data_IF_092563920351
#
_entry.id   IF_092563920351
#
_cell.length_a   1.000
_cell.length_b   1.000
_cell.length_c   1.000
_cell.angle_alpha   90.00
_cell.angle_beta   90.00
_cell.angle_gamma   90.00
#
_symmetry.space_group_name_H-M   'P 1'
#
loop_
_entity.id
_entity.type
_entity.pdbx_description
1 polymer ?
#
# COMPACT_ATOMS: atom_id res chain seq x y z
N UNK A 1 -6.58 -45.28 26.90
CA UNK A 1 -6.64 -43.23 26.38
C UNK A 1 -6.48 -43.32 25.21
N UNK A 2 -7.15 -43.57 24.23
CA UNK A 2 -6.81 -44.02 22.83
C UNK A 2 -7.21 -42.46 22.24
N UNK A 3 -6.10 -41.84 21.96
CA UNK A 3 -6.15 -40.33 20.84
C UNK A 3 -6.77 -40.81 19.39
N UNK A 4 -7.70 -40.44 19.81
CA UNK A 4 -8.41 -39.57 18.41
C UNK A 4 -8.00 -39.41 17.10
N UNK A 5 -7.75 -39.46 16.24
CA UNK A 5 -7.06 -39.35 14.70
C UNK A 5 -7.39 -37.97 14.83
N UNK A 6 -7.14 -36.93 14.92
CA UNK A 6 -7.67 -35.54 14.23
C UNK A 6 -8.03 -35.68 12.93
N UNK A 7 -9.10 -34.83 12.23
CA UNK A 7 -10.15 -35.24 11.41
C UNK A 7 -8.79 -33.86 10.34
N UNK A 8 -8.64 -34.56 8.71
CA UNK A 8 -7.81 -33.69 8.16
C UNK A 8 -7.93 -32.33 7.96
N UNK A 9 -8.99 -32.30 7.87
CA UNK A 9 -10.04 -31.20 8.30
C UNK A 9 -9.63 -30.09 9.03
N UNK A 10 -9.67 -30.70 10.79
CA UNK A 10 -9.08 -29.86 11.95
C UNK A 10 -7.87 -28.94 11.56
N UNK A 11 -6.76 -30.67 11.19
CA UNK A 11 -5.52 -30.40 11.09
C UNK A 11 -5.23 -28.59 9.70
N UNK A 12 -6.06 -28.71 8.72
CA UNK A 12 -6.00 -27.90 7.75
C UNK A 12 -6.64 -26.62 8.31
N UNK A 13 -7.65 -26.57 9.26
CA UNK A 13 -7.78 -25.77 10.02
C UNK A 13 -7.07 -24.84 10.83
N UNK A 14 -5.94 -26.14 12.18
CA UNK A 14 -5.64 -25.45 12.75
C UNK A 14 -4.01 -24.97 11.93
N UNK A 15 -3.22 -25.68 11.12
CA UNK A 15 -2.51 -24.97 10.12
C UNK A 15 -3.34 -23.68 9.36
N UNK A 16 -4.20 -23.58 9.11
CA UNK A 16 -4.85 -21.82 8.58
C UNK A 16 -4.72 -20.79 9.77
N UNK A 17 -5.39 -21.46 10.96
CA UNK A 17 -5.15 -20.38 11.88
C UNK A 17 -3.52 -20.12 12.32
N UNK A 18 -2.55 -21.27 11.84
CA UNK A 18 -1.09 -20.64 12.57
C UNK A 18 -0.58 -20.08 11.63
N UNK A 19 -1.52 -20.34 10.22
CA UNK A 19 -0.24 -19.00 9.28
C UNK A 19 -1.23 -17.62 8.77
N UNK A 20 -2.80 -17.53 9.71
CA UNK A 20 -2.79 -16.36 9.47
C UNK A 20 -2.76 -15.47 11.03
N UNK A 21 -1.87 -16.15 11.40
CA UNK A 21 -1.37 -15.54 12.72
C UNK A 21 0.03 -14.97 12.79
N UNK A 22 0.56 -14.24 11.38
CA UNK A 22 1.75 -13.72 11.10
C UNK A 22 1.44 -12.44 10.54
N UNK A 23 0.55 -11.88 11.06
CA UNK A 23 0.10 -10.27 10.89
C UNK A 23 1.40 -10.04 11.52
N UNK A 24 2.34 -9.89 11.49
CA UNK A 24 3.50 -8.86 12.08
C UNK A 24 2.70 -7.95 11.36
N UNK A 25 1.73 -7.12 11.79
CA UNK A 25 2.11 -5.74 12.36
C UNK A 25 3.24 -5.21 13.53
N UNK A 26 4.14 -5.20 12.44
CA UNK A 26 5.11 -4.30 12.96
C UNK A 26 4.54 -2.91 12.76
N UNK A 27 4.17 -2.79 14.23
CA UNK A 27 4.01 -1.18 14.33
C UNK A 27 5.90 -0.83 14.76
N UNK A 28 5.71 -0.94 12.95
CA UNK A 28 6.62 0.31 12.67
C UNK A 28 6.16 1.70 12.88
N UNK A 29 6.08 2.15 14.67
CA UNK A 29 6.40 3.29 15.06
C UNK A 29 7.53 3.66 14.28
N UNK A 30 7.34 4.10 13.01
CA UNK A 30 8.89 5.04 12.17
C UNK A 30 8.68 6.15 13.23
N UNK A 31 9.98 5.77 13.58
CA UNK A 31 10.35 7.05 14.89
C UNK A 31 11.10 7.96 13.97
N UNK A 32 10.20 8.57 13.18
CA UNK A 32 10.33 9.65 12.53
C UNK A 32 11.68 10.45 13.28
N UNK A 33 12.62 10.71 12.76
CA UNK A 33 13.75 11.21 13.34
C UNK A 33 13.52 12.80 13.27
N UNK A 34 12.76 13.41 14.16
CA UNK A 34 12.54 14.71 14.53
C UNK A 34 13.62 15.83 13.89
N UNK A 35 14.89 15.06 14.46
CA UNK A 35 16.22 15.71 14.24
C UNK A 35 16.59 16.11 12.64
N UNK A 36 15.56 15.48 11.47
CA UNK A 36 15.65 16.12 10.25
C UNK A 36 14.90 17.19 9.57
N UNK A 37 13.71 17.16 10.41
CA UNK A 37 12.79 18.17 10.06
C UNK A 37 12.64 19.94 10.78
N UNK A 38 13.77 19.54 11.60
CA UNK A 38 13.70 21.15 12.56
C UNK A 38 12.88 21.08 13.56
N UNK A 39 12.99 21.74 14.59
CA UNK A 39 12.79 22.23 16.15
C UNK A 39 10.97 22.78 16.10
N UNK A 40 10.31 22.00 16.45
CA UNK A 40 9.24 22.17 16.84
C UNK A 40 8.63 22.67 18.34
N UNK A 41 8.00 23.61 17.97
CA UNK A 41 6.66 24.11 19.18
C UNK A 41 5.50 25.01 19.14
N UNK A 42 4.78 24.78 20.09
CA UNK A 42 3.46 24.61 20.62
C UNK A 42 3.20 25.62 21.87
N UNK A 43 2.76 27.04 21.70
CA UNK A 43 2.35 27.65 22.52
C UNK A 43 0.89 28.22 22.39
N UNK A 44 0.32 27.95 23.46
CA UNK A 44 -1.01 28.84 23.65
C UNK A 44 -0.80 30.09 23.92
N UNK A 45 -1.72 31.16 23.25
CA UNK A 45 -1.60 32.49 23.58
C UNK A 45 -2.83 32.86 24.60
N UNK A 46 -2.40 34.56 25.11
CA UNK A 46 -3.08 34.75 26.11
C UNK A 46 -4.76 35.47 25.50
N UNK A 47 -5.00 34.74 24.19
CA UNK A 47 -6.36 34.86 23.28
C UNK A 47 -6.44 33.95 23.09
N UNK A 48 -6.10 32.63 23.54
CA UNK A 48 -6.67 31.43 23.34
C UNK A 48 -6.14 30.69 21.41
N UNK A 49 -5.22 31.76 21.02
CA UNK A 49 -4.79 31.22 19.79
C UNK A 49 -3.90 30.45 19.90
N UNK A 50 -3.57 29.27 19.46
CA UNK A 50 -2.89 28.06 19.19
C UNK A 50 -1.43 28.97 18.14
N UNK A 51 -0.41 28.99 18.81
CA UNK A 51 0.97 29.67 17.86
C UNK A 51 1.65 28.12 17.47
N UNK A 52 1.82 27.75 16.48
CA UNK A 52 2.77 26.51 16.07
C UNK A 52 4.23 27.68 15.51
N UNK A 53 5.29 26.87 16.06
CA UNK A 53 6.11 27.59 15.26
C UNK A 53 7.33 25.94 14.93
N UNK A 54 7.90 25.97 13.68
CA UNK A 54 8.99 25.45 13.06
C UNK A 54 9.56 25.93 12.84
N UNK A 55 11.11 25.61 13.69
CA UNK A 55 12.20 26.04 12.96
C UNK A 55 12.93 24.82 12.07
N UNK A 56 13.22 25.45 10.82
CA UNK A 56 13.88 24.77 9.90
C UNK A 56 15.53 24.39 10.23
N UNK A 57 16.59 23.01 10.48
CA UNK A 57 17.86 23.36 10.53
C UNK A 57 18.25 24.14 8.97
N UNK A 58 19.47 24.58 9.12
CA UNK A 58 20.10 25.57 8.46
C UNK A 58 21.03 24.13 7.77
N UNK A 59 21.11 23.78 6.74
CA UNK A 59 22.04 22.80 6.05
C UNK A 59 23.25 24.54 5.11
N UNK A 60 24.30 23.59 5.42
CA UNK A 60 25.14 25.03 4.96
C UNK A 60 25.01 24.56 3.16
N UNK A 61 23.99 24.47 2.43
CA UNK A 61 23.71 24.69 0.53
C UNK A 61 22.51 25.72 1.03
N UNK A 62 22.61 26.72 0.15
CA UNK A 62 21.40 27.70 -0.05
C UNK A 62 20.04 27.08 -0.51
N UNK A 63 19.82 26.01 -0.48
CA UNK A 63 18.04 25.62 -1.08
C UNK A 63 17.36 25.31 0.30
N UNK A 64 16.47 26.19 0.23
CA UNK A 64 15.26 25.57 1.09
C UNK A 64 14.71 24.17 1.03
N UNK A 65 14.79 23.79 2.04
CA UNK A 65 14.20 22.50 2.06
C UNK A 65 13.39 21.97 1.53
N UNK A 66 12.79 21.27 0.52
CA UNK A 66 11.58 21.20 -0.01
C UNK A 66 10.11 20.38 1.27
N UNK A 67 9.41 21.31 1.62
CA UNK A 67 8.63 21.12 2.84
C UNK A 67 7.66 19.90 2.80
N UNK A 68 7.63 19.42 1.37
CA UNK A 68 6.73 18.54 1.18
C UNK A 68 7.09 16.73 1.14
N UNK A 69 8.56 17.22 1.17
CA UNK A 69 9.82 15.85 1.34
C UNK A 69 9.51 15.21 2.71
N UNK A 70 8.81 15.83 3.85
CA UNK A 70 8.77 15.86 5.46
C UNK A 70 7.78 15.13 5.83
N UNK A 71 7.04 14.24 4.63
CA UNK A 71 6.03 13.55 4.61
C UNK A 71 6.24 12.15 4.34
N UNK A 72 7.16 11.16 4.76
CA UNK A 72 7.42 10.19 4.15
C UNK A 72 5.88 9.26 3.73
N UNK A 73 5.41 9.64 4.35
CA UNK A 73 4.08 8.68 4.04
C UNK A 73 3.29 9.24 3.25
N UNK A 74 3.15 10.31 2.77
CA UNK A 74 2.78 11.01 1.58
C UNK A 74 3.38 10.65 -0.09
N UNK A 75 4.89 10.70 0.10
CA UNK A 75 5.92 10.04 -0.90
C UNK A 75 5.41 8.94 -0.93
N UNK A 76 5.25 7.67 0.13
CA UNK A 76 5.60 6.48 -0.23
C UNK A 76 3.81 6.16 -1.09
N UNK A 77 2.86 6.81 -0.58
CA UNK A 77 1.43 6.71 -1.29
C UNK A 77 1.46 7.14 -2.11
N UNK A 78 2.10 8.29 -2.97
CA UNK A 78 2.10 8.43 -4.48
C UNK A 78 2.62 7.77 -5.05
N UNK A 79 4.34 6.99 -4.73
CA UNK A 79 4.83 6.18 -5.19
C UNK A 79 3.82 4.92 -5.45
N UNK A 80 3.34 4.16 -4.08
CA UNK A 80 2.30 2.79 -4.62
C UNK A 80 1.08 3.42 -5.10
N UNK A 81 0.45 4.97 -5.16
CA UNK A 81 -0.46 4.87 -6.13
C UNK A 81 -0.27 4.47 -7.37
N UNK A 82 0.68 5.28 -8.00
CA UNK A 82 1.62 4.96 -9.53
C UNK A 82 1.79 3.58 -9.90
N UNK A 83 2.20 3.17 -8.80
CA UNK A 83 2.67 1.59 -8.93
C UNK A 83 1.40 0.63 -9.70
N UNK A 84 0.15 0.58 -8.73
CA UNK A 84 -1.21 0.59 -8.68
C UNK A 84 -1.98 1.02 -10.19
N UNK A 85 -1.73 2.29 -10.56
CA UNK A 85 -2.14 2.37 -11.57
C UNK A 85 -1.87 1.93 -12.48
N UNK A 86 -0.52 1.61 -12.98
CA UNK A 86 0.55 0.89 -14.04
C UNK A 86 -0.19 -0.91 -13.87
N UNK A 87 -0.22 -1.38 -12.58
CA UNK A 87 -0.60 -2.67 -12.39
C UNK A 87 -2.30 -3.03 -13.23
N UNK A 88 -3.04 -1.78 -13.25
CA UNK A 88 -4.06 -1.59 -13.48
C UNK A 88 -4.42 -1.52 -15.01
N UNK A 89 -3.74 -0.62 -15.30
CA UNK A 89 -3.20 -0.67 -17.16
C UNK A 89 -3.00 -2.08 -17.56
N UNK A 90 -1.82 -2.70 -17.10
CA UNK A 90 -1.91 -3.90 -17.99
C UNK A 90 -2.53 -4.77 -17.67
N UNK A 91 -3.35 -4.99 -16.67
CA UNK A 91 -4.60 -6.09 -16.47
C UNK A 91 -5.22 -5.53 -17.67
N UNK A 92 -5.92 -4.45 -17.97
CA UNK A 92 -6.84 -3.58 -19.15
C UNK A 92 -6.29 -3.84 -20.49
N UNK A 93 -4.71 -3.95 -20.56
CA UNK A 93 -4.80 -4.78 -21.93
C UNK A 93 -5.28 -6.07 -22.18
N UNK A 94 -4.46 -6.81 -21.20
CA UNK A 94 -4.67 -8.83 -21.17
C UNK A 94 -6.37 -8.51 -21.57
N UNK A 95 -6.99 -7.73 -20.27
CA UNK A 95 -8.58 -8.26 -20.31
C UNK A 95 -8.80 -7.96 -22.04
N UNK A 96 -8.75 -6.98 -22.91
CA UNK A 96 -8.96 -6.33 -23.88
C UNK A 96 -9.02 -7.37 -24.91
N UNK A 97 -7.15 -8.10 -24.83
CA UNK A 97 -6.36 -9.10 -25.52
C UNK A 97 -7.17 -10.17 -25.65
N UNK A 98 -8.10 -10.95 -24.28
CA UNK A 98 -8.60 -11.97 -24.25
C UNK A 98 -10.35 -11.66 -24.73
N UNK A 99 -10.53 -10.65 -24.90
CA UNK A 99 -12.05 -10.32 -25.00
C UNK A 99 -11.67 -10.47 -26.77
N UNK A 100 -10.83 -10.46 -27.79
CA UNK A 100 -10.69 -9.96 -29.04
C UNK A 100 -10.35 -11.27 -29.37
N UNK A 101 -9.66 -12.35 -28.79
CA UNK A 101 -9.64 -13.78 -28.83
C UNK A 101 -10.71 -14.42 -28.68
N UNK A 102 -11.33 -14.12 -27.54
CA UNK A 102 -12.92 -14.81 -27.23
C UNK A 102 -13.84 -14.31 -28.81
N UNK A 103 -14.06 -13.30 -29.09
CA UNK A 103 -14.43 -12.73 -30.45
C UNK A 103 -14.25 -13.40 -31.62
N UNK A 104 -12.92 -14.01 -31.87
CA UNK A 104 -12.32 -14.78 -32.93
C UNK A 104 -12.65 -16.37 -32.37
N UNK A 105 -12.78 -16.73 -31.55
CA UNK A 105 -12.92 -18.15 -31.68
C UNK A 105 -14.77 -18.40 -31.74
N UNK A 106 -15.28 -17.11 -31.37
CA UNK A 106 -16.82 -16.93 -31.23
C UNK A 106 -17.14 -17.09 -32.96
N UNK A 107 -16.85 -16.38 -33.74
CA UNK A 107 -16.87 -16.46 -34.74
C UNK A 107 -16.06 -17.51 -35.36
N UNK A 108 -15.15 -18.12 -35.32
CA UNK A 108 -14.98 -19.46 -36.32
C UNK A 108 -15.93 -20.65 -36.02
N UNK A 109 -16.52 -20.53 -34.68
CA UNK A 109 -17.00 -21.61 -33.79
C UNK A 109 -18.37 -21.45 -34.92
N UNK A 110 -19.36 -20.06 -35.35
CA UNK A 110 -20.58 -19.85 -35.88
C UNK A 110 -20.38 -20.49 -37.12
N UNK A 111 -18.79 -20.38 -37.54
CA UNK A 111 -18.86 -20.59 -39.27
C UNK A 111 -18.83 -21.66 -39.20
N UNK A 112 -18.29 -22.62 -38.42
CA UNK A 112 -18.35 -24.18 -38.55
C UNK A 112 -19.49 -24.95 -38.37
N UNK A 113 -20.70 -24.09 -37.41
CA UNK A 113 -21.55 -24.55 -37.37
C UNK A 113 -22.85 -24.50 -38.43
N UNK A 114 -22.41 -23.22 -39.11
CA UNK A 114 -23.21 -23.29 -40.93
C UNK A 114 -23.18 -24.15 -41.66
N UNK A 115 -21.94 -25.41 -41.74
CA UNK A 115 -22.04 -26.18 -42.50
C UNK A 115 -22.48 -27.51 -42.58
#
# INVERSE_FOLDING_TARGET
MEGRPLSPLLLAVLLLTTYASDDDHSLHTHQVSTAQCGEYSNQVLEDGMCRLMATLPQMDDQRCPDMFRCTDEVSYWLHENEERKQQILALRETVSELQEELRNHRHRVKVLELQ
#
